data_IF_423094952248
#
_entry.id   IF_423094952248
#
_cell.length_a   1.000
_cell.length_b   1.000
_cell.length_c   1.000
_cell.angle_alpha   90.00
_cell.angle_beta   90.00
_cell.angle_gamma   90.00
#
_symmetry.space_group_name_H-M   'P 1'
#
loop_
_entity.id
_entity.type
_entity.pdbx_description
1 polymer ?
#
# COMPACT_ATOMS: atom_id res chain seq x y z
N UNK A 1 -39.20 49.20 33.58
CA UNK A 1 -38.05 48.19 34.30
C UNK A 1 -38.09 46.66 33.86
N UNK A 2 -39.09 46.14 34.18
CA UNK A 2 -39.13 44.45 33.89
C UNK A 2 -38.58 44.39 32.19
N UNK A 3 -39.32 45.14 31.41
CA UNK A 3 -38.98 44.92 29.92
C UNK A 3 -37.83 45.53 28.87
N UNK A 4 -37.36 46.32 30.05
CA UNK A 4 -35.82 46.57 29.96
C UNK A 4 -34.85 46.26 30.06
N UNK A 5 -34.60 45.18 31.52
CA UNK A 5 -34.18 44.47 32.31
C UNK A 5 -34.22 42.88 30.58
N UNK A 6 -35.42 42.38 30.64
CA UNK A 6 -35.88 41.75 29.59
C UNK A 6 -34.82 41.94 27.67
N UNK A 7 -35.23 42.88 27.70
CA UNK A 7 -34.27 43.35 26.49
C UNK A 7 -32.64 43.10 26.46
N UNK A 8 -32.55 43.71 27.75
CA UNK A 8 -30.84 44.21 27.94
C UNK A 8 -30.43 42.43 28.02
N UNK A 9 -31.19 41.46 28.47
CA UNK A 9 -30.34 39.99 29.03
C UNK A 9 -30.60 39.43 27.29
N UNK A 10 -31.41 39.49 26.53
CA UNK A 10 -31.77 38.77 25.43
C UNK A 10 -30.89 39.19 24.87
N UNK A 11 -30.36 40.47 24.54
CA UNK A 11 -29.39 41.25 23.72
C UNK A 11 -27.95 40.67 23.87
N UNK A 12 -27.72 40.56 25.73
CA UNK A 12 -26.01 39.89 26.54
C UNK A 12 -26.45 38.73 25.57
N UNK A 13 -27.56 37.70 25.66
CA UNK A 13 -26.88 36.73 25.23
C UNK A 13 -27.09 36.14 23.50
N UNK A 14 -27.31 36.92 22.85
CA UNK A 14 -27.14 36.83 20.92
C UNK A 14 -25.66 37.64 21.11
N UNK A 15 -24.91 38.38 22.15
CA UNK A 15 -23.76 38.70 21.78
C UNK A 15 -22.85 37.41 22.64
N UNK A 16 -23.30 36.47 23.52
CA UNK A 16 -22.78 35.41 23.55
C UNK A 16 -22.37 34.54 22.62
N UNK A 17 -23.93 34.10 21.85
CA UNK A 17 -24.47 33.28 21.03
C UNK A 17 -23.13 33.55 20.05
N UNK A 18 -23.40 34.14 19.94
CA UNK A 18 -22.25 34.64 18.43
C UNK A 18 -21.25 35.04 18.60
N UNK A 19 -20.70 35.39 19.94
CA UNK A 19 -19.25 34.64 20.27
C UNK A 19 -18.67 33.56 19.82
N UNK A 20 -19.62 32.34 20.87
CA UNK A 20 -19.56 30.63 21.08
C UNK A 20 -19.77 30.39 19.09
N UNK A 21 -20.15 30.98 18.26
CA UNK A 21 -20.19 30.32 17.37
C UNK A 21 -19.06 30.41 16.33
N UNK A 22 -18.25 31.98 16.06
CA UNK A 22 -17.35 32.16 16.03
C UNK A 22 -16.18 31.31 16.47
N UNK A 23 -15.89 31.09 17.91
CA UNK A 23 -15.00 30.20 18.84
C UNK A 23 -14.92 28.91 18.22
N UNK A 24 -16.34 28.45 17.74
CA UNK A 24 -16.66 27.05 17.32
C UNK A 24 -15.89 26.62 15.92
N UNK A 25 -16.17 27.73 15.19
CA UNK A 25 -15.88 27.69 14.05
C UNK A 25 -14.61 27.48 13.35
N UNK A 26 -13.28 28.68 14.50
CA UNK A 26 -12.50 28.72 14.62
C UNK A 26 -11.73 27.39 14.97
N UNK A 27 -12.39 26.91 15.88
CA UNK A 27 -12.08 25.28 16.78
C UNK A 27 -11.72 24.43 15.90
N UNK A 28 -13.02 24.24 14.55
CA UNK A 28 -13.51 22.96 13.99
C UNK A 28 -12.09 23.25 12.46
N UNK A 29 -11.78 24.55 11.97
CA UNK A 29 -11.24 24.72 11.03
C UNK A 29 -9.78 24.33 11.83
N UNK A 30 -8.98 24.65 12.61
CA UNK A 30 -7.77 24.08 13.62
C UNK A 30 -7.68 22.93 13.31
N UNK A 31 -8.60 22.47 13.83
CA UNK A 31 -8.90 20.70 13.99
C UNK A 31 -8.83 19.76 12.30
N UNK A 32 -9.25 20.58 11.37
CA UNK A 32 -9.11 20.24 10.07
C UNK A 32 -7.85 20.52 9.70
N UNK A 33 -7.21 21.35 9.60
CA UNK A 33 -5.82 21.56 9.08
C UNK A 33 -4.59 21.04 9.98
N UNK A 34 -4.80 20.83 11.52
CA UNK A 34 -3.67 20.15 12.51
C UNK A 34 -4.05 18.10 11.82
N UNK A 35 -5.44 17.73 11.43
CA UNK A 35 -5.72 16.28 10.83
C UNK A 35 -4.67 16.37 9.53
N UNK A 36 -5.58 17.35 8.46
CA UNK A 36 -4.89 16.98 7.47
C UNK A 36 -2.97 17.07 7.61
N UNK A 37 -2.30 18.22 7.62
CA UNK A 37 -1.02 18.35 8.32
C UNK A 37 -0.70 16.75 8.82
N UNK A 38 -1.38 16.08 9.92
CA UNK A 38 -0.86 14.77 10.63
C UNK A 38 -0.90 14.20 9.31
N UNK A 39 -2.13 13.57 8.73
CA UNK A 39 -2.14 12.51 7.50
C UNK A 39 -1.03 13.22 6.47
N UNK A 40 -0.75 14.46 6.49
CA UNK A 40 -0.01 14.42 5.00
C UNK A 40 1.81 13.71 6.09
N UNK A 41 2.11 14.22 7.27
CA UNK A 41 3.38 13.69 8.35
C UNK A 41 3.62 12.45 7.88
N UNK A 42 1.93 11.44 8.19
CA UNK A 42 2.13 10.41 8.44
C UNK A 42 2.79 9.21 6.41
N UNK A 43 1.97 10.49 6.04
CA UNK A 43 2.39 9.70 4.31
C UNK A 43 3.62 10.11 3.87
N UNK A 44 4.42 11.29 4.49
CA UNK A 44 5.61 11.46 4.19
C UNK A 44 6.59 10.97 4.54
N UNK A 45 6.45 10.18 5.68
CA UNK A 45 7.01 9.45 6.86
C UNK A 45 7.39 7.75 6.03
N UNK A 46 6.20 6.96 5.97
CA UNK A 46 6.01 5.74 5.11
C UNK A 46 6.85 6.30 3.87
N UNK A 47 6.67 7.02 2.69
CA UNK A 47 7.37 7.68 2.06
C UNK A 47 8.73 7.28 2.39
N UNK A 48 9.37 8.27 3.27
CA UNK A 48 10.58 7.97 2.96
C UNK A 48 11.46 6.52 3.75
N UNK A 49 10.71 5.83 4.49
CA UNK A 49 10.62 4.63 5.22
C UNK A 49 11.28 3.96 3.39
N UNK A 50 10.51 3.68 2.73
CA UNK A 50 10.22 2.92 1.73
C UNK A 50 11.68 3.27 0.67
N UNK A 51 11.57 4.61 0.88
CA UNK A 51 13.04 4.97 -0.49
C UNK A 51 14.12 4.64 0.63
N UNK A 52 14.02 4.78 1.70
CA UNK A 52 15.25 4.64 2.23
C UNK A 52 15.71 2.57 2.46
N UNK A 53 14.37 2.28 2.78
CA UNK A 53 14.54 0.26 2.05
C UNK A 53 14.65 0.71 0.78
N UNK A 54 14.37 0.78 -0.48
CA UNK A 54 15.05 0.81 -1.64
C UNK A 54 16.42 1.01 -1.76
N UNK A 55 16.80 2.40 -1.26
CA UNK A 55 18.17 2.99 -1.39
C UNK A 55 19.03 1.30 -0.54
N UNK A 56 19.10 1.21 0.58
CA UNK A 56 19.71 0.27 0.73
C UNK A 56 19.83 -1.27 -0.11
N UNK A 57 18.65 -1.14 -0.54
CA UNK A 57 18.71 -2.55 -1.20
C UNK A 57 19.52 -2.43 -2.38
N UNK A 58 19.26 -1.46 -3.34
CA UNK A 58 20.10 -0.86 -4.23
C UNK A 58 21.73 -0.57 -4.06
N UNK A 59 21.79 -0.60 -3.07
CA UNK A 59 23.35 -0.44 -2.59
C UNK A 59 24.07 -1.69 -2.23
N UNK A 60 23.12 -2.71 -2.09
CA UNK A 60 23.41 -3.98 -1.06
C UNK A 60 24.22 -4.68 -3.00
N UNK A 61 24.82 -5.75 -2.45
CA UNK A 61 25.97 -6.47 -3.11
C UNK A 61 24.92 -7.31 -4.13
N UNK A 62 23.99 -8.22 -3.28
CA UNK A 62 22.93 -9.12 -4.23
C UNK A 62 22.36 -8.21 -5.35
N UNK A 63 21.78 -6.56 -5.36
CA UNK A 63 21.80 -5.80 -6.15
C UNK A 63 22.63 -5.12 -7.73
N UNK A 64 23.79 -4.90 -7.09
CA UNK A 64 24.96 -4.82 -7.97
C UNK A 64 25.55 -6.00 -8.71
N UNK A 65 25.10 -7.14 -7.86
CA UNK A 65 25.30 -8.43 -8.62
C UNK A 65 24.08 -9.20 -9.87
N UNK A 66 22.88 -8.53 -9.28
CA UNK A 66 22.07 -8.72 -10.09
C UNK A 66 22.18 -8.48 -10.84
N UNK A 67 22.13 -6.70 -11.70
CA UNK A 67 22.52 -5.60 -12.59
C UNK A 67 23.75 -6.21 -13.45
N UNK A 68 24.91 -6.65 -12.99
CA UNK A 68 26.09 -7.34 -13.26
C UNK A 68 25.60 -8.47 -14.20
N UNK A 69 25.31 -9.35 -13.96
CA UNK A 69 24.67 -10.58 -14.53
C UNK A 69 23.20 -10.24 -15.75
N UNK A 70 22.20 -9.35 -15.03
CA UNK A 70 21.13 -9.22 -16.07
C UNK A 70 21.47 -8.29 -16.99
N UNK A 71 22.20 -7.45 -16.57
CA UNK A 71 22.65 -6.09 -18.36
C UNK A 71 23.80 -6.40 -18.75
N UNK A 72 24.90 -6.61 -17.78
CA UNK A 72 26.44 -6.85 -18.70
C UNK A 72 26.97 -8.04 -18.91
N UNK A 73 26.14 -9.28 -18.53
CA UNK A 73 26.34 -10.64 -18.52
C UNK A 73 28.29 -11.14 -17.92
N UNK A 74 27.77 -10.52 -16.79
CA UNK A 74 28.89 -10.43 -16.22
C UNK A 74 28.97 -11.19 -14.69
N UNK A 75 30.07 -12.01 -14.81
CA UNK A 75 29.93 -13.42 -13.91
C UNK A 75 31.22 -13.56 -12.82
N UNK A 76 31.17 -14.19 -11.36
CA UNK A 76 32.14 -14.06 -10.84
C UNK A 76 33.19 -14.75 -11.00
N UNK A 77 34.51 -14.67 -11.30
CA UNK A 77 35.59 -15.58 -11.43
C UNK A 77 35.38 -16.78 -10.98
N UNK A 78 35.06 -17.98 -11.98
CA UNK A 78 34.92 -19.55 -11.78
C UNK A 78 33.72 -20.06 -12.10
N UNK A 79 32.72 -19.23 -12.06
CA UNK A 79 31.60 -19.47 -13.16
C UNK A 79 31.14 -19.06 -14.45
N UNK A 80 30.33 -20.14 -15.03
CA UNK A 80 30.32 -20.34 -16.53
C UNK A 80 28.78 -19.73 -16.81
N UNK A 81 28.87 -18.50 -17.96
CA UNK A 81 27.49 -18.16 -18.50
C UNK A 81 27.13 -18.98 -19.42
N UNK A 82 25.93 -19.28 -18.72
CA UNK A 82 25.13 -20.44 -20.03
C UNK A 82 23.56 -19.55 -20.36
N UNK A 83 23.85 -19.27 -21.49
CA UNK A 83 22.74 -18.61 -22.18
C UNK A 83 21.94 -19.52 -22.85
N UNK A 84 20.48 -20.05 -22.53
CA UNK A 84 19.27 -20.94 -22.30
C UNK A 84 18.64 -20.27 -23.12
N UNK A 85 18.68 -21.10 -24.16
CA UNK A 85 17.39 -20.57 -25.36
C UNK A 85 15.62 -20.89 -24.75
N UNK A 86 15.19 -19.54 -24.43
CA UNK A 86 13.56 -19.84 -24.16
C UNK A 86 12.93 -21.00 -24.47
N UNK A 87 12.77 -21.41 -25.96
CA UNK A 87 12.43 -22.36 -26.33
C UNK A 87 12.86 -23.54 -25.75
N UNK A 88 14.25 -23.98 -24.75
CA UNK A 88 14.52 -25.42 -25.01
C UNK A 88 14.34 -25.27 -22.74
N UNK A 89 13.39 -24.16 -21.91
CA UNK A 89 12.92 -23.86 -20.96
C UNK A 89 11.93 -24.39 -20.61
N UNK A 90 10.89 -24.20 -21.87
CA UNK A 90 9.50 -24.75 -21.58
C UNK A 90 9.43 -26.21 -21.47
N UNK A 91 9.37 -27.28 -20.06
CA UNK A 91 8.87 -28.50 -20.17
C UNK A 91 8.01 -28.45 -21.40
N UNK A 92 7.76 -29.02 -22.55
CA UNK A 92 6.48 -29.48 -22.85
C UNK A 92 6.21 -29.95 -21.53
N UNK A 93 5.44 -29.55 -21.17
CA UNK A 93 4.33 -29.75 -19.89
C UNK A 93 2.95 -30.80 -21.21
N UNK A 94 3.60 -31.99 -21.24
CA UNK A 94 2.38 -32.45 -21.65
C UNK A 94 1.05 -32.37 -21.27
N UNK A 95 0.22 -31.79 -21.39
CA UNK A 95 -0.92 -31.08 -20.64
C UNK A 95 -1.61 -32.80 -20.43
N UNK A 96 -1.73 -33.00 -18.93
CA UNK A 96 -1.80 -34.25 -19.18
C UNK A 96 -3.82 -34.30 -19.66
N UNK A 97 -4.05 -35.20 -20.87
CA UNK A 97 -5.27 -35.41 -21.31
C UNK A 97 -6.26 -35.34 -20.44
N UNK A 98 -6.99 -34.24 -20.28
CA UNK A 98 -8.30 -33.95 -19.68
C UNK A 98 -9.21 -35.19 -19.74
N UNK A 99 -8.97 -35.95 -18.47
CA UNK A 99 -9.74 -37.31 -18.24
C UNK A 99 -11.67 -36.66 -18.09
N UNK A 100 -12.14 -37.17 -19.26
CA UNK A 100 -13.41 -36.69 -19.43
C UNK A 100 -14.22 -37.46 -18.62
N UNK A 101 -13.60 -38.25 -17.83
CA UNK A 101 -14.44 -39.16 -16.80
C UNK A 101 -14.98 -38.87 -16.01
N UNK A 102 -16.28 -39.25 -15.60
CA UNK A 102 -16.71 -38.74 -14.49
C UNK A 102 -16.33 -39.14 -13.11
N UNK A 103 -16.40 -38.66 -11.97
CA UNK A 103 -15.40 -39.04 -10.50
C UNK A 103 -15.67 -39.82 -10.27
N UNK A 104 -17.28 -40.57 -10.19
CA UNK A 104 -16.93 -41.90 -9.43
C UNK A 104 -16.29 -43.27 -10.45
N UNK A 105 -16.29 -42.86 -11.77
CA UNK A 105 -15.41 -43.67 -12.41
C UNK A 105 -14.18 -43.70 -11.62
N UNK A 106 -13.61 -42.55 -11.89
CA UNK A 106 -11.80 -42.48 -11.31
C UNK A 106 -11.96 -43.00 -10.11
N UNK A 107 -12.69 -42.79 -9.23
CA UNK A 107 -12.52 -43.50 -7.49
C UNK A 107 -12.69 -45.18 -8.26
N UNK A 108 -13.61 -45.69 -8.65
CA UNK A 108 -14.03 -47.05 -8.83
C UNK A 108 -12.73 -47.60 -9.70
N UNK A 109 -12.05 -46.77 -10.39
CA UNK A 109 -10.42 -47.20 -10.96
C UNK A 109 -9.22 -47.46 -10.08
N UNK A 110 -9.84 -46.20 -8.50
CA UNK A 110 -8.35 -46.56 -8.27
C UNK A 110 -8.79 -47.58 -6.63
N UNK A 111 -9.70 -47.49 -6.73
CA UNK A 111 -10.12 -48.56 -5.49
C UNK A 111 -10.23 -50.07 -5.79
N UNK A 112 -10.66 -50.61 -6.15
CA UNK A 112 -10.75 -51.69 -6.93
C UNK A 112 -10.06 -52.44 -8.67
N UNK A 113 -8.86 -52.11 -9.39
CA UNK A 113 -8.20 -52.34 -9.69
C UNK A 113 -6.76 -52.23 -9.08
#
# INVERSE_FOLDING_TARGET
MKKIIYIATVIILLVIINNLTHSIYDLWHKQDLLTAAEKKLELEKERNKKLKAELSYVQSQQFIEEQARDKLFMSKPGEQDILIQKNLIAPEKSKPKQDTRPNWQKWMELFFK
#
